data_IF_161890541499
#
_entry.id   IF_161890541499
#
_cell.length_a   1.000
_cell.length_b   1.000
_cell.length_c   1.000
_cell.angle_alpha   90.00
_cell.angle_beta   90.00
_cell.angle_gamma   90.00
#
_symmetry.space_group_name_H-M   'P 1'
#
loop_
_entity.id
_entity.type
_entity.pdbx_description
1 polymer ?
#
# COMPACT_ATOMS: atom_id res chain seq x y z
N UNK A 1 -19.13 -8.86 1.50
CA UNK A 1 -17.73 -9.36 1.05
C UNK A 1 -16.66 -8.80 1.56
N UNK A 2 -16.31 -9.74 2.21
CA UNK A 2 -14.66 -8.71 3.04
C UNK A 2 -13.58 -9.30 1.85
N UNK A 3 -13.09 -7.64 1.51
CA UNK A 3 -12.25 -7.65 0.81
C UNK A 3 -10.78 -7.95 1.68
N UNK A 4 -9.85 -8.70 0.60
CA UNK A 4 -8.80 -9.48 0.90
C UNK A 4 -8.01 -8.16 2.10
N UNK A 5 -7.21 -8.09 3.04
CA UNK A 5 -6.49 -7.19 3.38
C UNK A 5 -5.24 -6.97 2.71
N UNK A 6 -5.13 -5.50 2.39
CA UNK A 6 -3.79 -5.03 1.63
C UNK A 6 -3.42 -3.76 1.58
N UNK A 7 -2.36 -4.12 1.78
CA UNK A 7 -1.39 -2.85 2.19
C UNK A 7 -1.64 -1.54 1.68
N UNK A 8 -1.79 -1.54 0.44
CA UNK A 8 -2.25 -0.50 -0.78
C UNK A 8 -3.37 0.55 0.14
N UNK A 9 -4.74 -0.49 0.39
CA UNK A 9 -6.12 0.20 1.00
C UNK A 9 -5.86 0.54 1.68
N UNK A 10 -5.18 -0.30 2.87
CA UNK A 10 -4.68 0.49 4.07
C UNK A 10 -3.99 1.57 4.06
N UNK A 11 -3.13 1.92 3.51
CA UNK A 11 -2.21 3.04 3.08
C UNK A 11 -3.35 4.49 2.97
N UNK A 12 -4.07 4.13 1.56
CA UNK A 12 -4.61 4.90 1.52
C UNK A 12 -5.84 5.32 2.34
N UNK A 13 -6.03 4.29 3.11
CA UNK A 13 -7.42 4.57 4.25
C UNK A 13 -6.75 5.31 5.37
N UNK A 14 -5.66 5.08 6.02
CA UNK A 14 -4.84 5.85 6.76
C UNK A 14 -4.58 7.31 6.55
N UNK A 15 -4.26 7.49 5.08
CA UNK A 15 -3.75 8.52 4.85
C UNK A 15 -5.23 9.76 4.56
N UNK A 16 -5.90 9.15 3.85
CA UNK A 16 -7.71 9.48 4.06
C UNK A 16 -8.05 10.33 5.00
N UNK A 17 -8.34 9.12 6.31
CA UNK A 17 -8.70 9.40 7.33
C UNK A 17 -8.14 10.63 8.14
N UNK A 18 -6.12 10.56 8.17
CA UNK A 18 -5.25 11.94 8.45
C UNK A 18 -5.30 13.11 7.94
N UNK A 19 -5.87 13.26 6.56
CA UNK A 19 -6.04 14.66 6.11
C UNK A 19 -7.54 15.02 6.33
N UNK A 20 -7.24 16.47 6.73
CA UNK A 20 -8.27 17.28 7.57
C UNK A 20 -8.75 17.93 6.22
N UNK A 21 -7.90 18.25 5.32
CA UNK A 21 -8.42 19.39 4.09
C UNK A 21 -7.59 19.02 2.65
N UNK A 22 -7.82 18.88 1.52
CA UNK A 22 -7.09 19.06 0.61
C UNK A 22 -6.16 17.71 0.51
N UNK A 23 -6.45 16.86 -0.76
CA UNK A 23 -5.47 16.03 -1.78
C UNK A 23 -5.46 14.84 -1.60
N UNK A 24 -6.67 13.94 -2.03
CA UNK A 24 -7.07 12.73 -2.31
C UNK A 24 -6.26 12.54 -3.80
N UNK A 25 -6.00 13.16 -4.61
CA UNK A 25 -5.13 13.06 -5.55
C UNK A 25 -3.32 12.54 -5.32
N UNK A 26 -3.52 13.35 -4.34
CA UNK A 26 -1.76 13.29 -3.47
C UNK A 26 -1.48 11.80 -3.03
N UNK A 27 -2.62 11.51 -2.43
CA UNK A 27 -2.72 10.25 -1.80
C UNK A 27 -3.12 8.95 -2.57
N UNK A 28 -3.68 9.49 -3.41
CA UNK A 28 -3.94 8.35 -4.77
C UNK A 28 -2.14 8.07 -5.75
N UNK A 29 -1.93 8.96 -6.16
CA UNK A 29 -0.28 8.97 -6.54
C UNK A 29 0.26 8.21 -5.44
N UNK A 30 0.52 9.00 -3.99
CA UNK A 30 1.39 8.28 -3.19
C UNK A 30 0.93 6.57 -3.56
N UNK A 31 -0.35 5.82 -2.95
CA UNK A 31 -1.05 4.96 -3.07
C UNK A 31 -0.27 4.09 -4.31
N UNK A 32 -0.52 4.44 -5.55
CA UNK A 32 -0.50 3.85 -6.89
C UNK A 32 1.91 3.60 -7.11
N UNK A 33 2.56 4.63 -6.39
CA UNK A 33 3.77 4.40 -5.96
C UNK A 33 4.23 3.39 -5.27
N UNK A 34 3.52 3.52 -3.97
CA UNK A 34 3.98 2.18 -3.53
C UNK A 34 3.33 0.54 -3.35
N UNK A 35 2.36 0.63 -4.40
CA UNK A 35 1.74 -0.51 -5.12
C UNK A 35 3.11 -0.84 -6.30
N UNK A 36 3.63 0.10 -7.28
CA UNK A 36 4.81 -0.24 -8.36
C UNK A 36 5.67 -0.57 -7.64
N UNK A 37 6.13 -0.19 -6.56
CA UNK A 37 7.27 -0.43 -5.49
C UNK A 37 7.06 -1.96 -4.79
N UNK A 38 6.05 -2.02 -4.03
CA UNK A 38 5.60 -3.49 -3.83
C UNK A 38 5.70 -4.52 -5.00
N UNK A 39 4.77 -4.31 -6.00
CA UNK A 39 5.15 -5.13 -7.47
C UNK A 39 6.45 -5.61 -7.78
N UNK A 40 7.03 -4.62 -7.82
CA UNK A 40 8.69 -4.67 -8.15
C UNK A 40 9.54 -5.35 -7.84
N UNK A 41 8.88 -5.25 -6.43
CA UNK A 41 10.11 -5.93 -5.55
C UNK A 41 9.64 -7.44 -5.02
N UNK A 42 8.61 -7.82 -5.20
CA UNK A 42 7.70 -9.30 -5.59
C UNK A 42 8.21 -10.09 -6.78
N UNK A 43 8.52 -9.01 -7.91
CA UNK A 43 8.64 -9.26 -9.23
C UNK A 43 10.29 -9.88 -9.16
N UNK A 44 10.84 -9.20 -8.47
CA UNK A 44 12.55 -8.81 -7.93
C UNK A 44 13.48 -9.98 -7.34
N UNK A 45 12.55 -10.86 -6.51
CA UNK A 45 12.75 -11.70 -5.34
C UNK A 45 12.15 -13.26 -5.70
N UNK A 46 11.32 -13.18 -6.37
CA UNK A 46 10.00 -14.23 -7.18
C UNK A 46 9.50 -14.89 -5.74
N UNK A 47 8.68 -13.87 -5.27
CA UNK A 47 8.22 -13.89 -4.42
C UNK A 47 6.40 -13.81 -4.52
N UNK A 48 5.75 -14.47 -3.92
CA UNK A 48 4.21 -13.90 -3.68
C UNK A 48 3.99 -12.84 -2.53
N UNK A 49 2.96 -12.05 -2.70
CA UNK A 49 2.45 -11.55 -2.04
C UNK A 49 1.88 -11.77 -1.15
N UNK A 50 2.31 -11.68 0.50
CA UNK A 50 1.95 -11.85 1.83
C UNK A 50 1.54 -10.77 2.33
N UNK A 51 0.59 -10.34 3.17
CA UNK A 51 0.09 -9.17 3.99
C UNK A 51 0.74 -9.61 5.32
N UNK A 52 0.96 -10.58 5.82
CA UNK A 52 2.26 -10.66 7.04
C UNK A 52 3.50 -10.32 6.70
N UNK A 53 4.19 -10.62 5.97
CA UNK A 53 5.21 -10.38 5.75
C UNK A 53 5.16 -9.04 5.15
N UNK A 54 4.40 -8.48 4.32
CA UNK A 54 4.44 -7.16 4.44
C UNK A 54 4.18 -5.95 5.33
N UNK A 55 3.77 -6.29 6.39
CA UNK A 55 3.05 -5.88 7.46
C UNK A 55 4.58 -5.90 8.21
N UNK A 56 5.78 -6.64 8.59
CA UNK A 56 6.89 -6.68 9.57
C UNK A 56 8.08 -5.92 8.11
N UNK A 57 7.61 -6.08 6.92
CA UNK A 57 8.95 -5.18 6.16
C UNK A 57 8.20 -3.64 6.08
N UNK A 58 8.27 -2.97 7.81
CA UNK A 58 8.33 -1.47 7.47
C UNK A 58 9.35 -0.89 7.00
N UNK A 59 10.47 -1.11 6.35
CA UNK A 59 11.47 -0.49 6.07
C UNK A 59 11.38 -0.50 4.43
N UNK A 60 9.86 -0.72 3.28
CA UNK A 60 10.41 -0.29 2.35
C UNK A 60 9.31 0.61 2.00
#
# INVERSE_FOLDING_TARGET
KATQPCHITDYYDKKKRSSNSQGYKKIAIASVHKLIRTMFALIKHDQLYDYNIATKNKRL
#
